data_IF_192527640131
#
_entry.id   IF_192527640131
#
_cell.length_a   1.000
_cell.length_b   1.000
_cell.length_c   1.000
_cell.angle_alpha   90.00
_cell.angle_beta   90.00
_cell.angle_gamma   90.00
#
_symmetry.space_group_name_H-M   'P 1'
#
loop_
_entity.id
_entity.type
_entity.pdbx_description
1 polymer ?
#
# COMPACT_ATOMS: atom_id res chain seq x y z
N UNK A 1 7.87 6.86 -24.99
CA UNK A 1 7.37 6.38 -23.70
C UNK A 1 6.08 5.57 -23.80
N UNK A 2 6.18 4.33 -22.86
CA UNK A 2 4.57 3.82 -22.85
C UNK A 2 3.88 4.40 -21.93
N UNK A 3 2.87 4.41 -21.99
CA UNK A 3 2.19 4.69 -20.80
C UNK A 3 2.12 3.79 -19.55
N UNK A 4 1.96 2.95 -19.97
CA UNK A 4 2.00 1.61 -18.90
C UNK A 4 3.40 1.83 -18.33
N UNK A 5 4.52 2.16 -18.21
CA UNK A 5 6.17 2.42 -17.55
C UNK A 5 5.56 3.10 -16.68
N UNK A 6 5.38 4.75 -17.02
CA UNK A 6 5.12 5.75 -16.65
C UNK A 6 4.26 5.45 -15.28
N UNK A 7 3.17 4.69 -15.99
CA UNK A 7 2.09 4.47 -14.80
C UNK A 7 2.68 3.41 -13.41
N UNK A 8 3.21 2.57 -13.94
CA UNK A 8 4.30 1.53 -13.11
C UNK A 8 5.17 2.35 -12.33
N UNK A 9 6.28 3.62 -13.03
CA UNK A 9 6.88 4.12 -11.86
C UNK A 9 6.03 5.25 -11.10
N UNK A 10 5.03 5.50 -11.63
CA UNK A 10 4.26 6.58 -10.51
C UNK A 10 3.67 5.64 -9.57
N UNK A 11 2.97 3.91 -9.87
CA UNK A 11 2.57 3.33 -8.24
C UNK A 11 3.84 3.19 -7.58
N UNK A 12 5.34 2.76 -8.23
CA UNK A 12 6.23 2.18 -7.70
C UNK A 12 6.83 3.48 -6.56
N UNK A 13 6.76 4.49 -6.97
CA UNK A 13 7.27 5.72 -6.25
C UNK A 13 6.18 6.22 -5.30
N UNK A 14 4.84 5.88 -4.92
CA UNK A 14 3.93 6.18 -4.22
C UNK A 14 4.02 5.27 -3.56
N UNK A 15 4.28 4.24 -3.57
CA UNK A 15 4.76 2.77 -2.34
C UNK A 15 5.52 2.98 -1.76
N UNK A 16 6.99 3.34 -2.51
CA UNK A 16 8.32 3.63 -1.52
C UNK A 16 7.88 4.83 -0.40
N UNK A 17 7.30 6.20 -0.91
CA UNK A 17 6.98 7.48 -0.37
C UNK A 17 5.90 6.79 0.92
N UNK A 18 5.05 6.24 0.85
CA UNK A 18 4.48 5.54 2.13
C UNK A 18 4.75 4.86 2.73
N UNK A 19 5.60 3.80 2.56
CA UNK A 19 6.29 2.67 3.18
C UNK A 19 7.47 3.50 3.83
N UNK A 20 7.86 4.80 3.50
CA UNK A 20 8.84 5.30 4.07
C UNK A 20 8.02 6.43 5.72
N UNK A 21 6.67 6.80 5.02
CA UNK A 21 6.18 7.54 5.64
C UNK A 21 6.18 6.75 7.32
N UNK A 22 5.22 5.57 6.73
CA UNK A 22 4.75 4.64 7.65
C UNK A 22 5.77 4.32 8.75
N UNK A 23 7.13 3.93 8.19
CA UNK A 23 8.06 3.62 8.95
C UNK A 23 7.95 4.53 10.22
N UNK A 24 8.74 5.98 9.72
CA UNK A 24 8.73 7.48 10.03
C UNK A 24 7.55 7.51 11.26
N UNK A 25 6.28 7.18 10.92
CA UNK A 25 5.25 7.69 12.37
C UNK A 25 5.14 6.54 12.92
N UNK A 26 5.27 5.20 12.95
CA UNK A 26 5.86 4.14 13.75
C UNK A 26 6.55 4.62 15.15
N UNK A 27 7.46 4.83 14.51
CA UNK A 27 8.81 5.36 15.02
C UNK A 27 8.25 6.32 16.20
N UNK A 28 7.79 7.54 15.62
CA UNK A 28 7.33 8.60 16.40
C UNK A 28 6.10 8.20 17.24
N UNK A 29 5.42 7.46 17.17
CA UNK A 29 4.03 6.93 17.83
C UNK A 29 4.72 5.94 19.03
N UNK A 30 6.18 5.20 18.84
CA UNK A 30 6.52 4.23 19.68
C UNK A 30 7.45 5.16 20.84
N UNK A 31 7.74 6.42 20.53
CA UNK A 31 8.58 7.35 20.82
C UNK A 31 7.36 8.19 21.88
N UNK A 32 6.61 8.77 21.82
CA UNK A 32 5.03 9.02 22.37
C UNK A 32 4.66 8.23 23.30
N UNK A 33 4.35 7.00 22.87
CA UNK A 33 4.11 5.99 23.51
C UNK A 33 4.87 6.01 24.73
N UNK A 34 6.06 5.74 24.88
CA UNK A 34 6.91 5.16 25.86
C UNK A 34 7.80 6.13 26.35
N UNK A 35 7.22 7.58 26.29
CA UNK A 35 6.79 9.33 26.70
C UNK A 35 6.02 9.34 27.29
N UNK A 36 5.14 9.22 27.46
CA UNK A 36 3.59 8.76 28.06
C UNK A 36 3.78 8.09 29.31
N UNK A 37 4.33 6.58 29.02
CA UNK A 37 4.73 5.77 30.17
C UNK A 37 5.48 6.58 31.17
N UNK A 38 7.13 7.31 30.35
CA UNK A 38 7.66 7.81 31.66
C UNK A 38 7.44 9.20 33.16
N UNK A 39 6.09 10.00 31.52
CA UNK A 39 5.69 11.16 32.36
C UNK A 39 4.64 10.31 33.16
N UNK A 40 4.16 9.38 33.14
CA UNK A 40 2.66 8.59 33.94
C UNK A 40 3.47 7.93 35.40
N UNK A 41 4.69 7.51 34.97
CA UNK A 41 5.94 6.77 35.93
C UNK A 41 6.49 7.86 37.12
N UNK A 42 7.25 9.10 36.65
CA UNK A 42 7.76 9.85 37.17
C UNK A 42 6.56 11.27 37.75
N UNK A 43 5.49 11.19 37.60
CA UNK A 43 4.97 11.84 37.94
C UNK A 43 4.33 11.67 39.57
N UNK A 44 4.58 12.65 40.39
CA UNK A 44 4.37 12.48 41.81
C UNK A 44 2.43 12.32 42.20
N UNK A 45 1.68 11.93 40.68
CA UNK A 45 0.86 11.93 40.92
C UNK A 45 -0.31 10.63 41.17
N UNK A 46 -1.55 10.49 42.17
CA UNK A 46 -1.53 9.42 42.44
C UNK A 46 -2.69 9.21 41.16
N UNK A 47 -2.32 8.14 40.25
CA UNK A 47 -3.16 7.74 39.12
C UNK A 47 -3.88 6.45 39.55
N UNK A 48 -5.46 6.37 39.19
CA UNK A 48 -6.03 5.34 39.18
C UNK A 48 -5.46 3.86 38.29
N UNK A 49 -5.91 2.71 38.37
CA UNK A 49 -5.52 1.46 38.04
C UNK A 49 -6.26 1.73 36.74
N UNK A 50 -7.37 2.10 36.55
CA UNK A 50 -8.40 2.36 35.47
C UNK A 50 -7.95 3.49 34.10
N UNK A 51 -6.87 4.25 34.93
CA UNK A 51 -6.43 5.52 33.82
C UNK A 51 -5.32 5.08 33.35
N UNK A 52 -4.44 4.56 34.14
CA UNK A 52 -3.07 3.33 33.54
C UNK A 52 -3.92 2.75 32.43
N UNK A 53 -4.64 1.40 32.73
CA UNK A 53 -5.32 0.64 31.50
C UNK A 53 -5.88 1.25 30.27
N UNK A 54 -6.51 1.90 30.23
CA UNK A 54 -6.72 3.09 29.51
C UNK A 54 -5.90 3.91 28.46
N UNK A 55 -4.35 4.35 29.42
CA UNK A 55 -3.63 5.10 28.42
C UNK A 55 -2.95 3.69 27.57
N UNK A 56 -2.64 2.54 28.24
CA UNK A 56 -2.40 1.49 27.40
C UNK A 56 -3.02 0.35 26.97
N UNK A 57 -4.23 0.69 26.60
CA UNK A 57 -5.15 0.72 25.88
C UNK A 57 -5.51 1.20 24.52
N UNK A 58 -4.94 2.88 24.40
CA UNK A 58 -5.36 3.79 23.65
C UNK A 58 -3.74 3.53 22.57
N UNK A 59 -2.65 3.02 23.41
CA UNK A 59 -2.18 3.15 22.52
C UNK A 59 -1.85 2.12 21.74
N UNK A 60 -2.01 0.96 21.96
CA UNK A 60 -2.19 0.13 21.87
C UNK A 60 -2.96 -0.37 20.25
N UNK A 61 -4.10 -0.20 20.63
CA UNK A 61 -5.13 0.19 19.47
C UNK A 61 -5.11 1.12 18.65
N UNK A 62 -4.02 2.00 19.00
CA UNK A 62 -3.22 2.94 17.72
C UNK A 62 -2.14 2.59 16.97
N UNK A 63 -1.70 1.62 17.89
CA UNK A 63 -0.44 0.85 17.02
C UNK A 63 -1.21 0.08 15.92
N UNK A 64 -2.14 -0.55 16.37
CA UNK A 64 -2.94 -1.68 15.95
C UNK A 64 -3.75 -1.19 14.33
N UNK A 65 -4.37 -0.27 14.78
CA UNK A 65 -5.50 0.41 13.78
C UNK A 65 -4.48 0.99 12.74
N UNK A 66 -2.80 2.07 12.91
CA UNK A 66 -1.96 2.04 11.91
C UNK A 66 -1.94 0.48 11.12
N UNK A 67 -1.16 -0.56 11.88
CA UNK A 67 -1.05 -1.73 11.36
C UNK A 67 -1.89 -2.18 10.05
N UNK A 68 -3.43 -1.91 10.79
CA UNK A 68 -4.51 -2.34 9.44
C UNK A 68 -4.34 -1.11 8.70
N UNK A 69 -4.17 -0.15 8.59
CA UNK A 69 -4.11 1.15 7.41
C UNK A 69 -3.20 0.71 6.46
N UNK A 70 -1.75 0.22 6.64
CA UNK A 70 -0.88 -0.34 6.48
C UNK A 70 -0.90 -1.34 5.59
N UNK A 71 -1.08 -2.46 6.19
CA UNK A 71 -1.84 -3.82 5.37
C UNK A 71 -2.92 -3.84 4.39
N UNK A 72 -4.02 -2.17 4.46
CA UNK A 72 -5.03 -2.06 3.53
C UNK A 72 -4.02 -1.30 2.39
N UNK A 73 -3.27 -0.16 2.76
CA UNK A 73 -2.62 0.21 1.41
C UNK A 73 -1.69 -0.40 0.60
N UNK A 74 -0.54 -1.37 1.71
CA UNK A 74 -0.09 -2.30 1.08
C UNK A 74 -0.94 -3.08 0.02
N UNK A 75 -2.06 -3.75 0.14
CA UNK A 75 -2.99 -4.60 -0.22
C UNK A 75 -3.71 -3.70 -1.69
N UNK A 76 -3.92 -2.23 -1.49
CA UNK A 76 -4.25 -1.43 -2.85
C UNK A 76 -3.07 -1.47 -3.92
N UNK A 77 -2.00 -0.93 -3.74
CA UNK A 77 -0.49 -1.26 -4.51
C UNK A 77 -0.29 -2.54 -4.68
N UNK A 78 -0.83 -3.65 -4.57
CA UNK A 78 -0.61 -4.83 -4.68
C UNK A 78 -1.51 -5.35 -5.84
N UNK A 79 -2.88 -4.68 -5.61
CA UNK A 79 -4.06 -4.69 -6.84
C UNK A 79 -3.81 -4.02 -8.02
N UNK A 80 -3.38 -2.83 -7.53
CA UNK A 80 -3.02 -1.93 -9.03
C UNK A 80 -1.66 -2.82 -9.63
N UNK A 81 -0.89 -3.20 -9.51
CA UNK A 81 0.14 -3.79 -9.93
C UNK A 81 -0.12 -4.54 -10.76
N UNK A 82 -1.40 -5.44 -10.18
CA UNK A 82 -1.86 -6.45 -10.73
C UNK A 82 -2.68 -6.01 -12.19
N UNK A 83 -3.36 -5.26 -11.90
CA UNK A 83 -4.06 -5.04 -13.10
C UNK A 83 -3.02 -3.77 -14.25
N UNK A 84 -2.14 -3.39 -13.84
CA UNK A 84 -1.74 -2.90 -14.76
C UNK A 84 -0.47 -3.78 -15.32
N UNK A 85 -0.23 -5.07 -14.79
CA UNK A 85 0.24 -6.56 -15.45
C UNK A 85 -0.99 -7.17 -16.46
N UNK A 86 -1.59 -7.22 -16.30
CA UNK A 86 -3.14 -7.85 -16.72
C UNK A 86 -2.87 -7.20 -17.85
N UNK A 87 -3.19 -5.69 -17.78
CA UNK A 87 -3.79 -4.90 -19.74
C UNK A 87 -2.59 -4.97 -20.39
N UNK A 88 -2.06 -5.82 -20.08
CA UNK A 88 -0.75 -6.03 -21.21
C UNK A 88 -0.10 -7.50 -21.54
N UNK A 89 -0.93 -8.04 -21.04
CA UNK A 89 -1.52 -9.98 -21.94
C UNK A 89 -2.75 -10.15 -22.61
N UNK A 90 -3.79 -8.86 -22.51
CA UNK A 90 -4.90 -9.19 -23.00
C UNK A 90 -5.36 -8.78 -24.77
N UNK A 91 -4.34 -8.46 -25.64
CA UNK A 91 -4.73 -8.43 -27.00
C UNK A 91 -4.19 -9.39 -27.89
N UNK A 92 -5.27 -10.71 -27.73
CA UNK A 92 -4.85 -11.79 -28.62
C UNK A 92 -4.64 -10.88 -30.37
N UNK A 93 -4.22 -10.46 -31.01
CA UNK A 93 -4.07 -10.14 -32.46
C UNK A 93 -4.91 -11.11 -33.17
N UNK A 94 -5.87 -11.50 -32.99
CA UNK A 94 -6.76 -11.96 -34.34
C UNK A 94 -6.23 -11.33 -36.11
N UNK A 95 -5.48 -11.99 -36.32
CA UNK A 95 -5.09 -11.54 -38.00
C UNK A 95 -6.43 -12.35 -38.72
N UNK A 96 -6.51 -11.14 -39.39
CA UNK A 96 -7.30 -12.11 -40.32
C UNK A 96 -6.52 -12.68 -41.72
N UNK A 97 -6.69 -14.12 -42.03
CA UNK A 97 -6.53 -14.24 -42.89
C UNK A 97 -6.86 -14.39 -44.21
N UNK A 98 -5.90 -14.08 -45.14
CA UNK A 98 -6.55 -13.49 -46.59
C UNK A 98 -6.20 -14.95 -47.18
N UNK A 99 -7.20 -16.07 -47.20
CA UNK A 99 -6.86 -17.58 -48.13
C UNK A 99 -8.33 -17.28 -48.55
N UNK A 100 -8.78 -16.52 -49.84
CA UNK A 100 -9.80 -16.55 -50.35
C UNK A 100 -9.81 -15.43 -51.44
N UNK A 101 -8.91 -15.43 -52.59
CA UNK A 101 -9.24 -14.71 -53.51
C UNK A 101 -8.39 -15.72 -54.81
N UNK A 102 -9.26 -16.21 -55.31
CA UNK A 102 -9.18 -17.18 -56.76
C UNK A 102 -8.36 -17.23 -57.75
N UNK A 103 -7.35 -18.06 -57.58
CA UNK A 103 -6.68 -18.80 -59.07
C UNK A 103 -7.48 -18.39 -60.10
N UNK A 104 -7.52 -17.96 -61.08
CA UNK A 104 -7.68 -18.26 -62.69
C UNK A 104 -7.41 -16.72 -63.39
N UNK A 105 -6.90 -17.13 -64.67
CA UNK A 105 -5.45 -17.38 -65.75
C UNK A 105 -5.00 -16.28 -66.49
N UNK A 106 -3.98 -16.75 -66.77
CA UNK A 106 -2.78 -16.35 -68.38
C UNK A 106 -3.84 -15.83 -69.43
N UNK A 107 -3.33 -14.54 -70.08
CA UNK A 107 -3.13 -14.10 -70.98
C UNK A 107 -1.51 -13.25 -71.48
#
# INVERSE_FOLDING_TARGET
MNFNQIAKQAVDFQKIAFSNWYKAVTIIQDQAASAMETMVSQADLPMPEEARNAINNWVNTCQEEFERFHSYVESGFSGLEKHLVQETKSVPAKSPNPAAEEKKPAK
#
